data_IF_939174469377
#
_entry.id   IF_939174469377
#
_cell.length_a   1.000
_cell.length_b   1.000
_cell.length_c   1.000
_cell.angle_alpha   90.00
_cell.angle_beta   90.00
_cell.angle_gamma   90.00
#
_symmetry.space_group_name_H-M   'P 1'
#
loop_
_entity.id
_entity.type
_entity.pdbx_description
1 polymer ?
#
# COMPACT_ATOMS: atom_id res chain seq x y z
N UNK A 1 27.88 -9.87 13.06
CA UNK A 1 27.21 -9.68 11.95
C UNK A 1 26.07 -9.24 12.85
N UNK A 2 25.33 -8.26 12.22
CA UNK A 2 24.00 -7.88 13.01
C UNK A 2 22.86 -8.55 12.22
N UNK A 3 21.85 -9.02 13.22
CA UNK A 3 20.71 -10.08 12.99
C UNK A 3 19.59 -8.97 12.37
N UNK A 4 18.73 -9.20 10.99
CA UNK A 4 17.38 -8.16 11.38
C UNK A 4 15.91 -9.42 11.65
N UNK A 5 15.35 -8.81 11.94
CA UNK A 5 13.70 -9.61 12.70
C UNK A 5 12.23 -9.06 12.26
N UNK A 6 12.04 -9.35 11.72
CA UNK A 6 10.22 -9.34 11.40
C UNK A 6 9.57 -10.32 12.42
N UNK A 7 8.95 -10.05 13.30
CA UNK A 7 8.20 -10.02 13.84
C UNK A 7 6.38 -9.71 13.94
N UNK A 8 5.99 -10.47 14.10
CA UNK A 8 3.98 -10.35 14.12
C UNK A 8 3.89 -11.12 15.20
N UNK A 9 2.42 -11.37 15.53
CA UNK A 9 1.50 -11.91 15.99
C UNK A 9 -0.14 -11.85 15.99
N UNK A 10 -0.80 -12.51 15.17
CA UNK A 10 -1.99 -11.80 14.89
C UNK A 10 -2.95 -13.16 15.26
N UNK A 11 -4.53 -12.87 15.27
CA UNK A 11 -5.35 -13.99 15.13
C UNK A 11 -5.96 -13.89 14.32
N UNK A 12 -6.64 -14.92 13.41
CA UNK A 12 -7.62 -14.92 12.35
C UNK A 12 -8.87 -16.34 12.62
N UNK A 13 -10.06 -15.45 12.83
CA UNK A 13 -11.64 -15.78 13.36
C UNK A 13 -11.68 -16.54 12.26
N UNK A 14 -11.75 -18.26 11.51
CA UNK A 14 -12.17 -18.97 10.37
C UNK A 14 -13.89 -18.80 10.32
N UNK A 15 -14.51 -18.41 11.34
CA UNK A 15 -16.11 -18.72 12.22
C UNK A 15 -16.19 -19.77 11.92
N UNK A 16 -15.81 -21.06 12.13
CA UNK A 16 -15.65 -22.40 12.92
C UNK A 16 -14.72 -23.31 13.14
N UNK A 17 -15.00 -24.57 13.83
CA UNK A 17 -13.99 -25.25 14.31
C UNK A 17 -13.61 -26.03 13.03
N UNK A 18 -14.41 -26.34 12.37
CA UNK A 18 -14.01 -27.33 10.92
C UNK A 18 -13.28 -26.50 10.16
N UNK A 19 -13.82 -25.39 9.92
CA UNK A 19 -12.72 -24.34 9.00
C UNK A 19 -11.12 -24.42 9.46
N UNK A 20 -11.33 -24.38 11.21
CA UNK A 20 -10.04 -23.94 11.81
C UNK A 20 -9.17 -25.31 11.50
N UNK A 21 -9.71 -26.50 11.46
CA UNK A 21 -9.28 -27.85 11.31
C UNK A 21 -8.81 -27.98 9.72
N UNK A 22 -9.51 -27.41 8.86
CA UNK A 22 -9.16 -27.70 7.45
C UNK A 22 -8.35 -26.29 7.68
N UNK A 23 -7.74 -25.06 8.12
CA UNK A 23 -7.14 -24.62 7.53
C UNK A 23 -5.44 -25.38 8.09
N UNK A 24 -5.38 -25.23 9.39
CA UNK A 24 -4.21 -26.35 10.00
C UNK A 24 -4.28 -27.45 9.35
N UNK A 25 -4.62 -27.89 8.40
CA UNK A 25 -4.88 -29.35 7.44
C UNK A 25 -3.72 -28.83 6.23
N UNK A 26 -4.27 -27.81 5.70
CA UNK A 26 -4.01 -26.82 4.23
C UNK A 26 -2.61 -26.22 5.03
N UNK A 27 -2.18 -25.76 5.84
CA UNK A 27 -0.78 -24.91 6.35
C UNK A 27 0.21 -26.61 6.33
N UNK A 28 -0.09 -27.81 6.86
CA UNK A 28 0.90 -28.74 6.83
C UNK A 28 1.14 -29.03 5.38
N UNK A 29 0.00 -29.25 4.55
CA UNK A 29 0.46 -29.61 3.02
C UNK A 29 0.89 -28.89 2.66
N UNK A 30 0.68 -27.76 2.15
CA UNK A 30 1.24 -26.71 1.84
C UNK A 30 2.98 -26.36 2.92
N UNK A 31 3.46 -26.85 3.73
CA UNK A 31 4.92 -26.85 4.54
C UNK A 31 5.07 -27.74 4.16
N UNK A 32 4.66 -28.81 3.91
CA UNK A 32 5.42 -30.27 3.61
C UNK A 32 5.55 -30.28 1.47
N UNK A 33 4.81 -29.40 1.30
CA UNK A 33 5.42 -29.28 -0.39
C UNK A 33 6.21 -28.34 -0.81
N UNK A 34 6.42 -27.68 0.42
CA UNK A 34 7.75 -26.56 0.48
C UNK A 34 8.79 -27.47 0.78
N UNK A 35 8.90 -28.40 1.10
CA UNK A 35 10.35 -28.60 2.33
C UNK A 35 11.47 -28.36 1.14
N UNK A 36 11.09 -28.93 -0.25
CA UNK A 36 12.39 -28.92 -1.36
C UNK A 36 12.29 -27.63 -2.06
N UNK A 37 11.50 -26.47 -1.66
CA UNK A 37 11.06 -25.64 -2.85
C UNK A 37 12.38 -24.54 -2.69
N UNK A 38 12.92 -23.87 -3.62
CA UNK A 38 13.82 -23.26 -3.81
C UNK A 38 13.45 -21.58 -3.29
N UNK A 39 11.82 -21.52 -3.47
CA UNK A 39 11.18 -20.34 -2.79
C UNK A 39 9.84 -20.52 -2.77
N UNK A 40 9.70 -21.01 -0.98
CA UNK A 40 8.65 -21.63 -0.51
C UNK A 40 6.98 -20.83 -0.35
N UNK A 41 6.46 -21.30 -0.28
CA UNK A 41 5.30 -20.27 -0.45
C UNK A 41 4.69 -19.90 0.75
N UNK A 42 4.74 -20.92 2.24
CA UNK A 42 5.01 -20.89 3.31
C UNK A 42 5.90 -20.95 4.42
N UNK A 43 6.67 -20.12 4.65
CA UNK A 43 8.16 -19.62 5.28
C UNK A 43 7.71 -18.31 5.64
N UNK A 44 8.21 -18.47 7.27
CA UNK A 44 8.58 -16.88 7.61
C UNK A 44 7.46 -17.05 9.13
N UNK A 45 6.24 -18.02 9.20
CA UNK A 45 5.40 -18.15 10.23
C UNK A 45 4.77 -19.63 10.66
N UNK A 46 4.90 -19.36 11.59
CA UNK A 46 3.67 -20.73 12.63
C UNK A 46 2.15 -20.30 12.49
N UNK A 47 1.58 -21.33 12.53
CA UNK A 47 -0.12 -21.22 12.43
C UNK A 47 -0.20 -22.13 13.59
N UNK A 48 -0.89 -21.71 14.48
CA UNK A 48 -1.25 -22.39 15.84
C UNK A 48 -3.05 -22.64 16.17
N UNK A 49 -3.59 -23.41 16.31
CA UNK A 49 -4.88 -23.54 16.92
C UNK A 49 -4.99 -22.63 18.40
N UNK A 50 -5.77 -21.67 18.38
CA UNK A 50 -6.03 -20.78 19.92
C UNK A 50 -6.96 -21.01 20.59
N UNK A 51 -6.96 -21.41 21.56
CA UNK A 51 -7.79 -22.09 22.77
C UNK A 51 -9.00 -22.59 22.67
N UNK A 52 -9.74 -24.16 22.81
CA UNK A 52 -10.35 -24.52 23.35
C UNK A 52 -10.66 -25.74 21.78
N UNK A 53 -11.21 -26.91 21.99
CA UNK A 53 -11.25 -27.84 20.83
C UNK A 53 -12.66 -26.94 19.66
N UNK A 54 -13.34 -26.30 20.47
CA UNK A 54 -14.53 -25.65 20.07
C UNK A 54 -14.15 -24.10 19.32
N UNK A 55 -13.06 -23.81 19.27
CA UNK A 55 -12.50 -22.11 18.80
C UNK A 55 -12.27 -22.31 17.33
N UNK A 56 -12.52 -21.40 16.74
CA UNK A 56 -12.46 -21.11 15.58
C UNK A 56 -11.47 -19.92 14.99
N UNK A 57 -10.70 -19.83 16.39
CA UNK A 57 -9.67 -18.80 16.08
C UNK A 57 -8.09 -19.71 15.69
N UNK A 58 -7.47 -18.80 14.96
CA UNK A 58 -5.91 -19.17 14.59
C UNK A 58 -5.35 -18.12 15.31
N UNK A 59 -4.10 -18.72 15.42
CA UNK A 59 -2.77 -17.65 15.93
C UNK A 59 -1.76 -17.98 14.88
N UNK A 60 -1.78 -16.89 14.61
CA UNK A 60 -0.14 -16.73 13.13
C UNK A 60 0.65 -15.77 13.96
N UNK A 61 1.73 -16.42 14.03
CA UNK A 61 3.20 -15.85 14.70
C UNK A 61 4.26 -16.07 13.84
N UNK A 62 5.38 -14.92 14.08
CA UNK A 62 6.54 -15.21 13.24
C UNK A 62 7.17 -16.20 13.74
N UNK A 63 8.27 -16.61 12.90
CA UNK A 63 9.24 -17.72 13.57
C UNK A 63 10.10 -17.15 13.07
N UNK A 64 11.56 -17.70 13.82
CA UNK A 64 13.04 -17.08 13.52
C UNK A 64 13.54 -15.96 12.06
N UNK A 65 12.42 -16.24 11.15
CA UNK A 65 12.26 -15.65 9.71
C UNK A 65 11.11 -15.21 9.26
N UNK A 66 10.26 -14.56 9.92
CA UNK A 66 9.09 -13.26 9.89
C UNK A 66 8.92 -13.11 8.44
N UNK A 67 8.21 -13.66 7.75
CA UNK A 67 7.51 -13.12 6.42
C UNK A 67 6.30 -12.30 6.53
N UNK A 68 6.21 -10.95 6.35
CA UNK A 68 5.09 -10.79 6.24
C UNK A 68 3.78 -11.04 5.04
N UNK A 69 4.34 -11.32 3.89
CA UNK A 69 4.02 -11.24 2.52
C UNK A 69 3.53 -12.78 2.31
N UNK A 70 4.21 -13.86 2.85
CA UNK A 70 4.08 -15.42 3.04
C UNK A 70 2.57 -15.07 3.92
N UNK A 71 2.28 -14.31 5.54
CA UNK A 71 1.30 -14.63 5.91
C UNK A 71 0.35 -14.12 5.01
N UNK A 72 0.32 -12.88 4.03
CA UNK A 72 -0.74 -12.21 3.29
C UNK A 72 -1.15 -12.99 1.96
N UNK A 73 -0.16 -14.00 1.41
CA UNK A 73 -0.03 -14.68 0.26
C UNK A 73 -1.37 -16.17 1.12
N UNK A 74 -0.67 -16.82 2.43
CA UNK A 74 -0.82 -17.75 3.30
C UNK A 74 -2.90 -17.31 3.19
N UNK A 75 -3.32 -16.39 3.77
CA UNK A 75 -4.47 -15.76 4.05
C UNK A 75 -5.30 -15.57 3.25
N UNK A 76 -5.26 -14.98 2.23
CA UNK A 76 -5.67 -14.86 0.95
C UNK A 76 -5.68 -16.53 -0.03
N UNK A 77 -5.40 -16.96 0.44
CA UNK A 77 -5.41 -18.51 0.27
C UNK A 77 -6.44 -19.44 0.87
N UNK A 78 -6.75 -18.88 2.48
CA UNK A 78 -7.04 -19.32 2.72
C UNK A 78 -8.63 -18.85 3.05
N UNK A 79 -8.73 -17.65 2.42
CA UNK A 79 -9.78 -16.79 2.31
C UNK A 79 -11.04 -17.25 0.98
N UNK A 80 -10.00 -17.98 -0.26
CA UNK A 80 -10.70 -18.75 -0.71
C UNK A 80 -11.19 -20.28 -0.79
N UNK A 81 -10.30 -21.38 0.28
CA UNK A 81 -10.39 -22.19 0.17
C UNK A 81 -11.68 -22.21 1.20
N UNK A 82 -11.87 -21.41 2.27
CA UNK A 82 -12.62 -21.72 3.25
C UNK A 82 -13.98 -20.67 2.76
N UNK A 83 -14.12 -19.94 2.15
CA UNK A 83 -14.96 -18.49 1.85
C UNK A 83 -14.91 -17.71 3.15
N UNK A 84 -13.84 -17.36 3.60
CA UNK A 84 -13.92 -16.17 4.49
C UNK A 84 -14.32 -14.78 3.58
N UNK A 85 -14.93 -14.44 4.60
CA UNK A 85 -15.28 -12.93 4.08
C UNK A 85 -15.17 -11.58 5.45
N UNK A 86 -15.40 -9.99 5.39
CA UNK A 86 -14.94 -9.65 6.31
C UNK A 86 -13.62 -8.77 5.89
N UNK A 87 -13.53 -8.14 6.60
CA UNK A 87 -11.95 -7.26 7.00
C UNK A 87 -11.40 -7.80 7.98
N UNK A 88 -10.09 -8.05 7.73
CA UNK A 88 -8.90 -8.57 8.06
C UNK A 88 -7.28 -7.89 8.44
N UNK A 89 -6.62 -7.83 8.90
CA UNK A 89 -5.38 -6.94 9.27
C UNK A 89 -4.46 -7.34 10.19
N UNK A 90 -3.12 -7.38 10.06
CA UNK A 90 -2.45 -7.40 11.50
C UNK A 90 -1.16 -6.19 11.12
N UNK A 91 -0.62 -6.15 12.34
CA UNK A 91 0.44 -5.27 12.47
C UNK A 91 1.53 -6.26 12.37
N UNK A 92 3.10 -5.72 12.21
CA UNK A 92 4.23 -5.87 12.30
C UNK A 92 5.42 -5.16 12.73
N UNK A 93 6.67 -5.70 13.27
CA UNK A 93 7.30 -4.99 13.46
C UNK A 93 8.83 -5.21 13.10
N UNK A 94 9.80 -4.17 12.97
CA UNK A 94 11.06 -4.32 12.21
C UNK A 94 12.06 -4.57 13.42
N UNK A 95 13.27 -5.02 13.76
CA UNK A 95 14.07 -4.98 14.39
C UNK A 95 15.56 -5.88 14.34
N UNK A 96 16.39 -4.99 15.01
CA UNK A 96 18.27 -5.44 14.86
C UNK A 96 18.76 -5.71 15.77
N UNK A 97 19.18 -6.66 16.16
CA UNK A 97 20.08 -7.02 17.24
C UNK A 97 21.17 -6.43 17.96
N UNK A 98 21.49 -5.23 16.92
CA UNK A 98 22.65 -4.04 17.11
C UNK A 98 22.09 -2.59 16.92
N UNK A 99 22.55 -1.58 17.51
CA UNK A 99 21.92 -0.49 17.20
C UNK A 99 22.20 -0.08 15.92
N UNK A 100 21.29 0.02 14.69
CA UNK A 100 21.62 0.97 13.37
C UNK A 100 20.96 1.45 12.77
N UNK A 101 21.22 2.84 12.22
CA UNK A 101 20.37 3.20 11.72
C UNK A 101 19.81 2.30 10.72
N UNK A 102 18.47 3.03 10.37
CA UNK A 102 17.26 2.38 9.45
C UNK A 102 16.83 0.69 9.40
N UNK A 103 17.26 0.63 10.65
CA UNK A 103 16.95 -0.83 10.96
C UNK A 103 15.81 -1.36 12.18
N UNK A 104 15.24 -0.22 12.33
CA UNK A 104 14.05 -0.46 13.22
C UNK A 104 13.17 0.51 12.62
N UNK A 105 11.50 -0.23 12.34
CA UNK A 105 10.02 0.32 12.41
C UNK A 105 9.03 -0.99 12.11
N UNK A 106 8.40 -1.17 11.19
CA UNK A 106 7.27 -2.03 10.98
C UNK A 106 6.19 -1.24 10.34
N UNK A 107 5.12 -2.03 10.77
CA UNK A 107 3.53 -1.65 9.65
C UNK A 107 2.72 -2.37 9.85
N UNK A 108 1.87 -2.03 9.19
CA UNK A 108 0.24 -2.92 9.15
C UNK A 108 -0.26 -3.06 7.85
N UNK A 109 -1.15 -4.31 7.50
CA UNK A 109 -1.73 -4.60 6.94
C UNK A 109 -3.36 -4.78 6.62
N UNK A 110 -4.18 -4.56 5.08
CA UNK A 110 -5.77 -4.55 6.07
C UNK A 110 -6.42 -5.04 4.38
N UNK A 111 -7.03 -6.32 5.00
CA UNK A 111 -6.87 -6.99 3.77
C UNK A 111 -8.48 -7.15 3.37
N UNK A 112 -9.32 -7.06 2.77
CA UNK A 112 -10.57 -7.54 2.46
C UNK A 112 -10.55 -9.27 1.83
N UNK A 113 -10.68 -10.30 3.26
CA UNK A 113 -11.04 -11.99 2.44
C UNK A 113 -12.40 -12.18 1.73
N UNK A 114 -13.42 -11.08 1.66
CA UNK A 114 -14.41 -11.66 0.42
C UNK A 114 -13.57 -11.34 -0.82
N UNK A 115 -12.89 -10.12 -0.75
CA UNK A 115 -12.52 -9.64 -2.18
C UNK A 115 -10.62 -10.56 -2.65
N UNK A 116 -10.87 -10.88 -1.75
CA UNK A 116 -9.50 -11.29 -1.36
C UNK A 116 -8.17 -10.41 -2.45
N UNK A 117 -7.98 -9.45 -1.56
CA UNK A 117 -7.36 -8.09 -1.92
C UNK A 117 -7.10 -7.44 -0.83
N UNK A 118 -5.30 -7.39 -0.86
CA UNK A 118 -4.91 -6.46 0.38
C UNK A 118 -5.67 -4.93 -0.20
N UNK A 119 -6.57 -3.97 0.81
CA UNK A 119 -7.12 -2.73 0.85
C UNK A 119 -6.33 -1.57 1.18
N UNK A 120 -4.76 -1.85 1.99
CA UNK A 120 -4.33 -0.78 2.54
C UNK A 120 -2.99 -1.50 3.17
N UNK A 121 -2.15 -0.98 3.55
CA UNK A 121 -1.05 -0.37 4.40
C UNK A 121 -0.41 0.50 4.80
N UNK A 122 0.34 0.50 5.80
CA UNK A 122 1.40 1.18 6.45
C UNK A 122 2.69 1.15 6.80
N UNK A 123 4.22 2.07 6.24
CA UNK A 123 5.22 1.78 6.84
C UNK A 123 5.17 3.33 7.42
N UNK A 124 5.85 2.32 8.58
CA UNK A 124 6.35 3.26 9.90
C UNK A 124 7.66 4.47 9.12
N UNK A 125 8.31 3.73 8.18
CA UNK A 125 9.46 4.27 8.09
C UNK A 125 9.64 5.08 6.62
N UNK A 126 8.27 4.43 5.88
CA UNK A 126 7.68 5.67 4.38
C UNK A 126 7.31 6.41 5.36
N UNK A 127 6.17 6.56 6.19
CA UNK A 127 5.65 7.89 6.65
C UNK A 127 6.36 8.75 7.65
N UNK A 128 7.61 8.08 8.35
CA UNK A 128 9.03 9.34 8.95
C UNK A 128 9.22 9.84 7.59
N UNK A 129 9.95 9.40 6.69
CA UNK A 129 10.38 9.77 5.39
C UNK A 129 9.86 11.02 4.97
N UNK A 130 8.25 11.00 4.58
CA UNK A 130 7.75 11.31 4.11
C UNK A 130 7.02 12.90 5.26
N UNK A 131 6.78 12.52 6.15
CA UNK A 131 7.00 13.78 7.23
C UNK A 131 8.55 14.44 6.90
N UNK A 132 9.57 14.18 7.09
CA UNK A 132 10.54 14.68 7.36
C UNK A 132 10.71 15.46 5.39
N UNK A 133 10.77 15.20 4.89
CA UNK A 133 10.29 15.37 3.30
C UNK A 133 9.60 16.81 3.51
N UNK A 134 8.47 16.60 3.97
CA UNK A 134 7.33 17.84 4.25
C UNK A 134 6.21 17.62 2.97
N UNK A 135 6.08 15.75 2.77
CA UNK A 135 4.88 15.72 1.96
C UNK A 135 4.10 15.54 2.71
N UNK A 136 2.53 15.22 2.38
CA UNK A 136 0.85 14.91 2.56
C UNK A 136 1.62 13.92 3.22
N UNK A 137 1.58 13.41 4.74
CA UNK A 137 1.38 12.14 5.59
C UNK A 137 0.24 11.69 5.11
N UNK A 138 -1.04 12.72 4.97
CA UNK A 138 -2.13 11.97 5.11
C UNK A 138 -2.65 10.97 3.87
N UNK A 139 -1.55 11.07 3.10
CA UNK A 139 -1.75 10.21 1.70
C UNK A 139 -1.16 8.64 1.91
N UNK A 140 -0.21 8.77 3.06
CA UNK A 140 0.22 7.43 3.37
C UNK A 140 -0.38 6.13 4.06
N UNK A 141 -1.81 6.76 4.08
CA UNK A 141 -2.34 5.90 5.04
C UNK A 141 -3.62 4.99 3.95
N UNK A 142 -3.49 5.25 2.74
CA UNK A 142 -4.49 4.61 1.98
C UNK A 142 -4.02 3.80 0.48
N UNK A 143 -2.57 3.16 0.92
CA UNK A 143 -2.20 2.52 0.48
C UNK A 143 -1.88 2.88 -1.16
N UNK A 144 -1.73 4.13 -1.53
CA UNK A 144 -1.51 4.96 -3.08
C UNK A 144 -0.22 5.43 -2.65
N UNK A 145 0.56 4.26 -2.37
CA UNK A 145 2.18 4.37 -2.66
C UNK A 145 2.07 4.11 -4.44
N UNK A 146 2.43 5.65 -4.61
CA UNK A 146 3.18 5.87 -6.48
C UNK A 146 3.64 5.07 -6.83
N UNK A 147 2.88 3.95 -7.26
CA UNK A 147 3.54 3.06 -8.32
C UNK A 147 3.40 4.27 -9.70
N UNK A 148 4.16 4.50 -9.91
CA UNK A 148 4.62 5.54 -11.42
C UNK A 148 4.13 6.34 -11.52
N UNK A 149 4.18 7.90 -10.89
CA UNK A 149 3.53 8.97 -10.87
C UNK A 149 4.67 9.96 -10.89
N UNK A 150 5.29 10.31 -12.37
CA UNK A 150 5.69 11.21 -12.25
C UNK A 150 5.02 13.17 -11.96
N UNK A 151 5.14 13.50 -10.73
CA UNK A 151 4.27 14.55 -10.10
C UNK A 151 5.08 15.26 -11.36
N UNK A 152 4.02 16.11 -12.37
CA UNK A 152 4.63 17.32 -13.04
C UNK A 152 5.01 18.00 -11.91
N UNK A 153 6.35 18.58 -11.49
CA UNK A 153 6.99 19.43 -11.41
C UNK A 153 6.12 20.62 -11.10
N UNK A 154 5.89 21.26 -9.90
CA UNK A 154 4.66 22.25 -10.20
C UNK A 154 5.81 23.65 -11.07
N UNK A 155 6.95 23.61 -11.17
CA UNK A 155 7.77 24.87 -11.64
C UNK A 155 7.55 24.70 -13.11
N UNK A 156 7.30 23.39 -14.02
CA UNK A 156 6.83 23.16 -15.11
C UNK A 156 5.82 23.66 -15.87
N UNK A 157 4.51 24.11 -14.44
CA UNK A 157 3.25 24.85 -15.06
C UNK A 157 3.40 26.46 -15.19
N UNK A 158 4.49 26.67 -14.39
CA UNK A 158 4.44 28.24 -14.06
C UNK A 158 5.56 28.52 -15.31
N UNK A 159 6.48 27.52 -15.76
CA UNK A 159 7.09 27.86 -16.91
C UNK A 159 6.68 27.75 -18.27
N UNK A 160 5.70 27.24 -18.31
CA UNK A 160 4.76 26.92 -19.76
C UNK A 160 4.12 28.40 -19.99
N UNK A 161 3.41 28.58 -18.64
CA UNK A 161 2.32 29.65 -18.62
C UNK A 161 2.99 31.01 -18.83
N UNK A 162 4.38 31.25 -18.52
CA UNK A 162 5.37 32.16 -18.75
C UNK A 162 5.62 32.57 -20.19
N UNK A 163 5.77 31.14 -21.05
CA UNK A 163 6.41 31.42 -22.45
C UNK A 163 5.13 31.31 -23.17
N UNK A 164 3.88 30.91 -22.70
CA UNK A 164 2.72 30.99 -23.65
C UNK A 164 2.28 32.66 -23.40
N UNK A 165 2.63 33.44 -22.64
CA UNK A 165 2.64 34.84 -22.71
C UNK A 165 3.66 36.16 -22.92
N UNK A 166 4.72 35.16 -23.44
CA UNK A 166 5.76 36.14 -23.78
C UNK A 166 5.57 35.55 -25.91
N UNK A 167 5.08 34.63 -26.38
CA UNK A 167 4.56 34.37 -27.56
C UNK A 167 3.69 35.07 -28.23
N UNK A 168 2.77 35.71 -27.19
CA UNK A 168 1.45 36.32 -27.88
C UNK A 168 1.51 37.73 -28.27
N UNK A 169 2.87 38.41 -27.44
CA UNK A 169 3.13 39.93 -28.12
C UNK A 169 3.64 40.19 -29.26
N UNK A 170 4.48 39.01 -30.20
CA UNK A 170 5.04 39.14 -31.81
C UNK A 170 4.24 38.62 -32.89
N UNK A 171 2.98 38.55 -32.59
CA UNK A 171 2.69 38.54 -34.18
C UNK A 171 0.96 39.59 -33.96
N UNK A 172 1.50 41.44 -34.08
CA UNK A 172 0.70 41.77 -34.40
C UNK A 172 0.81 42.87 -34.82
N UNK A 173 1.47 43.33 -35.91
CA UNK A 173 2.10 44.52 -36.82
C UNK A 173 1.62 43.92 -38.31
N UNK A 174 0.06 44.80 -38.17
CA UNK A 174 -0.31 44.82 -40.35
C UNK A 174 -2.12 45.20 -39.73
N UNK A 175 -2.28 46.56 -40.15
CA UNK A 175 -3.68 46.18 -40.37
C UNK A 175 -4.39 47.30 -40.02
N UNK A 176 -3.96 48.65 -40.41
CA UNK A 176 -5.31 49.83 -40.51
C UNK A 176 -5.67 49.76 -41.53
N UNK A 177 -7.42 49.59 -41.30
CA UNK A 177 -8.10 51.12 -41.71
C UNK A 177 -9.15 51.82 -41.34
N UNK A 178 -9.37 52.77 -41.78
CA UNK A 178 -9.83 54.37 -40.91
C UNK A 178 -11.50 54.20 -40.34
N UNK A 179 -11.58 54.98 -39.46
CA UNK A 179 -12.53 54.78 -38.86
C UNK A 179 -13.74 56.10 -39.94
N UNK A 180 -15.02 55.22 -40.30
CA UNK A 180 -15.71 56.18 -40.68
C UNK A 180 -16.69 57.18 -39.63
N UNK A 181 -16.10 58.68 -39.76
CA UNK A 181 -16.89 59.44 -38.82
C UNK A 181 -18.17 59.99 -39.29
N UNK A 182 -19.29 59.56 -38.77
CA UNK A 182 -20.66 60.19 -38.75
C UNK A 182 -21.25 60.48 -37.34
N UNK A 183 -21.50 61.78 -37.31
CA UNK A 183 -21.96 62.46 -36.53
C UNK A 183 -23.26 63.52 -37.02
N UNK A 184 -24.82 63.34 -36.48
CA UNK A 184 -25.58 63.76 -37.19
C UNK A 184 -25.63 65.25 -37.31
N UNK A 185 -25.74 66.19 -37.91
CA UNK A 185 -26.81 67.22 -37.72
C UNK A 185 -27.60 67.90 -38.40
N UNK A 186 -28.48 68.31 -38.59
CA UNK A 186 -29.74 68.43 -39.06
C UNK A 186 -30.22 70.34 -38.72
N UNK A 187 -29.95 70.62 -39.86
CA UNK A 187 -31.43 71.98 -40.45
C UNK A 187 -30.84 72.87 -41.33
N UNK A 188 -32.02 73.18 -41.96
CA UNK A 188 -32.81 74.21 -42.77
C UNK A 188 -31.97 74.99 -43.89
#
# INVERSE_FOLDING_TARGET
>A
MADYFTHFSCLIDVGSPYKAARALALFQELRAADQDADAPDVAGFDLVHQDAPEGSSLWIHDDEHGDVEAVIRFVLRLAEELDLTGLWGFQYSLTCSRPRLDAFGGGAHAIDLGARKSIGWSSTQEWLAAALNGEDIDAFCNGASAVNGKLPNESSLEAERFEGMARRNVQGLAGTPPLALSMPFHRS
#
